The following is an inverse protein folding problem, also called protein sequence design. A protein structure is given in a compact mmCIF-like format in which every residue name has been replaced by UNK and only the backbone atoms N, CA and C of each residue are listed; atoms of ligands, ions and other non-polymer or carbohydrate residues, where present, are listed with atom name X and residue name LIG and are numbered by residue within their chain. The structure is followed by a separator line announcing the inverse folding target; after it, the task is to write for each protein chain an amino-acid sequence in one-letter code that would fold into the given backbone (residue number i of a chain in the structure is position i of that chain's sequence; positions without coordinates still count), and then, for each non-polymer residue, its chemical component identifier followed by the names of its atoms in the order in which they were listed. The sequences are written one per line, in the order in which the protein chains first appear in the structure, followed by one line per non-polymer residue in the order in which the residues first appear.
data_IF_772324794181
#
_entry.id   IF_772324794181
#
_cell.length_a   1.000
_cell.length_b   1.000
_cell.length_c   1.000
_cell.angle_alpha   90.00
_cell.angle_beta   90.00
_cell.angle_gamma   90.00
#
_symmetry.space_group_name_H-M   'P 1'
#
loop_
_entity.id
_entity.type
_entity.pdbx_description
1 polymer ?
#
# COMPACT_ATOMS: atom_id res chain seq x y z
N UNK A 1 -21.27 31.07 -1.12
CA UNK A 1 -20.42 29.57 -1.39
C UNK A 1 -20.49 29.85 -3.11
N UNK A 2 -21.71 29.42 -4.27
CA UNK A 2 -21.39 29.44 -5.12
C UNK A 2 -21.16 30.82 -6.39
N UNK A 3 -21.36 32.08 -5.77
CA UNK A 3 -21.24 33.76 -6.09
C UNK A 3 -19.50 33.30 -6.44
N UNK A 4 -18.12 32.57 -5.63
CA UNK A 4 -17.27 32.31 -5.85
C UNK A 4 -16.84 31.59 -6.61
N UNK A 5 -17.70 31.00 -7.61
CA UNK A 5 -16.84 29.72 -8.54
C UNK A 5 -16.93 31.21 -9.83
N UNK A 6 -15.51 30.80 -10.31
CA UNK A 6 -15.11 31.62 -11.84
C UNK A 6 -15.67 31.03 -12.82
N UNK A 7 -14.53 29.64 -12.49
CA UNK A 7 -15.03 28.84 -13.96
C UNK A 7 -15.35 27.08 -13.15
N UNK A 8 -15.03 25.79 -14.26
CA UNK A 8 -15.25 24.89 -14.20
C UNK A 8 -14.40 23.82 -14.76
N UNK A 9 -13.18 23.35 -14.37
CA UNK A 9 -12.71 22.05 -14.83
C UNK A 9 -12.99 20.62 -14.97
N UNK A 10 -12.67 19.68 -15.68
CA UNK A 10 -12.57 18.20 -15.08
C UNK A 10 -11.65 17.35 -15.61
N UNK A 11 -11.09 16.53 -15.29
CA UNK A 11 -10.43 15.76 -15.72
C UNK A 11 -11.23 14.33 -15.76
N UNK A 12 -10.89 14.02 -17.04
CA UNK A 12 -11.14 12.19 -18.01
C UNK A 12 -10.48 11.29 -17.22
N UNK A 13 -11.02 10.27 -16.48
CA UNK A 13 -10.10 9.33 -16.29
C UNK A 13 -11.01 7.47 -16.71
N UNK A 14 -10.39 6.39 -16.71
CA UNK A 14 -10.74 5.37 -17.63
C UNK A 14 -11.58 4.75 -16.27
N UNK A 15 -11.88 4.81 -15.13
CA UNK A 15 -12.83 4.00 -13.99
C UNK A 15 -12.65 5.00 -12.95
N UNK A 16 -13.91 4.53 -12.40
CA UNK A 16 -14.19 5.10 -11.00
C UNK A 16 -13.00 5.02 -9.70
N UNK A 17 -12.25 4.02 -9.66
CA UNK A 17 -11.49 3.84 -8.45
C UNK A 17 -9.82 4.61 -9.41
N UNK A 18 -9.68 5.01 -10.35
CA UNK A 18 -8.46 6.32 -10.65
C UNK A 18 -9.16 7.45 -10.38
N UNK A 19 -10.88 7.54 -10.74
CA UNK A 19 -11.13 8.94 -10.19
C UNK A 19 -10.89 9.54 -8.94
N UNK A 20 -11.50 8.36 -7.78
CA UNK A 20 -11.07 8.57 -6.50
C UNK A 20 -9.85 8.80 -6.29
N UNK A 21 -8.69 8.20 -6.71
CA UNK A 21 -7.58 8.35 -6.73
C UNK A 21 -7.12 9.63 -6.97
N UNK A 22 -7.73 10.37 -8.29
CA UNK A 22 -7.32 11.23 -8.57
C UNK A 22 -7.71 12.33 -8.07
N UNK A 23 -9.39 12.68 -7.55
CA UNK A 23 -9.58 13.51 -6.72
C UNK A 23 -8.83 13.72 -5.14
N UNK A 24 -8.68 12.44 -4.76
CA UNK A 24 -7.93 12.56 -3.46
C UNK A 24 -6.12 13.08 -3.68
N UNK A 25 -5.52 12.91 -4.65
CA UNK A 25 -4.18 13.23 -5.04
C UNK A 25 -4.33 14.62 -4.78
N UNK A 26 -5.52 15.24 -5.61
CA UNK A 26 -5.98 17.02 -5.95
C UNK A 26 -6.18 17.14 -4.84
N UNK A 27 -6.72 16.99 -3.81
CA UNK A 27 -7.40 17.75 -2.34
C UNK A 27 -5.58 17.35 -1.24
N UNK A 28 -5.36 16.29 -1.68
CA UNK A 28 -3.69 16.53 -0.74
C UNK A 28 -2.72 17.61 -1.33
N UNK A 29 -2.83 17.77 -2.46
CA UNK A 29 -2.13 18.95 -3.18
C UNK A 29 -1.91 19.99 -3.02
N UNK A 30 -3.34 20.60 -3.17
CA UNK A 30 -4.01 21.76 -3.38
C UNK A 30 -4.80 22.32 -1.84
N UNK A 31 -4.98 21.60 -0.96
CA UNK A 31 -5.88 21.67 -0.05
C UNK A 31 -7.07 22.41 0.00
N UNK A 32 -8.04 22.47 -0.47
CA UNK A 32 -8.96 23.66 -1.03
C UNK A 32 -9.21 23.97 0.36
N UNK A 33 -10.35 25.10 0.40
CA UNK A 33 -10.67 25.79 1.75
C UNK A 33 -11.77 24.81 1.62
N UNK A 34 -12.74 24.92 0.77
CA UNK A 34 -14.02 24.40 1.01
C UNK A 34 -14.21 22.53 1.44
N UNK A 35 -13.01 22.05 0.90
CA UNK A 35 -12.90 20.24 1.18
C UNK A 35 -12.66 20.19 2.47
N UNK A 36 -13.50 18.95 3.75
CA UNK A 36 -13.64 18.98 4.97
C UNK A 36 -12.93 17.43 4.88
N UNK A 37 -13.27 16.71 3.61
CA UNK A 37 -12.88 15.37 3.66
C UNK A 37 -11.50 15.32 3.04
N UNK A 38 -11.06 14.07 3.27
CA UNK A 38 -9.68 13.80 2.58
C UNK A 38 -8.55 14.43 2.64
N UNK A 39 -8.22 15.67 3.65
CA UNK A 39 -7.75 16.42 4.28
C UNK A 39 -6.07 15.18 5.03
N UNK A 40 -7.04 14.66 5.27
CA UNK A 40 -6.28 13.47 6.65
C UNK A 40 -4.93 12.89 5.90
N UNK A 41 -3.89 12.63 6.41
CA UNK A 41 -2.66 12.47 5.86
C UNK A 41 -2.69 11.05 5.43
N UNK A 42 -3.64 10.21 5.94
CA UNK A 42 -4.19 8.69 5.54
C UNK A 42 -3.59 8.67 3.85
N UNK A 43 -2.46 8.39 3.89
CA UNK A 43 -2.08 7.95 2.10
C UNK A 43 -2.61 6.53 1.88
N UNK A 44 -2.79 6.04 0.76
CA UNK A 44 -3.59 4.83 0.48
C UNK A 44 -2.35 3.72 1.00
N UNK A 45 -2.86 2.54 0.98
CA UNK A 45 -1.99 1.61 1.17
C UNK A 45 -1.54 0.81 0.12
N UNK A 46 -0.56 0.24 -0.43
CA UNK A 46 0.29 -0.50 -0.75
C UNK A 46 0.59 -2.15 -0.73
N UNK A 47 0.54 -3.06 -1.31
CA UNK A 47 1.31 -4.03 -0.69
C UNK A 47 2.62 -3.99 -1.81
N UNK A 48 3.51 -4.20 -0.71
CA UNK A 48 4.97 -4.20 -0.89
C UNK A 48 5.79 -5.53 -1.01
N UNK A 49 6.33 -6.18 -1.68
CA UNK A 49 7.25 -7.16 -1.78
C UNK A 49 8.58 -6.89 -1.15
N UNK A 50 9.70 -7.08 -0.46
CA UNK A 50 10.85 -6.51 -0.61
C UNK A 50 11.85 -7.34 -1.49
N UNK A 51 12.73 -6.63 -1.79
CA UNK A 51 13.70 -7.15 -2.68
C UNK A 51 15.29 -7.79 -1.86
N UNK A 52 14.82 -9.04 -0.75
CA UNK A 52 15.53 -9.32 -0.28
C UNK A 52 15.63 -10.52 -0.44
N UNK A 53 16.66 -11.96 -0.41
CA UNK A 53 17.25 -13.14 -0.23
C UNK A 53 15.78 -14.13 -0.38
N UNK A 54 14.92 -13.73 0.93
CA UNK A 54 13.93 -14.08 1.45
C UNK A 54 12.41 -13.05 1.40
N UNK A 55 11.65 -12.72 0.34
CA UNK A 55 10.78 -11.55 -0.02
C UNK A 55 9.81 -12.08 1.45
N UNK A 56 9.32 -10.78 1.31
CA UNK A 56 8.09 -10.75 2.32
C UNK A 56 6.45 -9.83 1.66
N UNK A 57 5.85 -10.37 1.93
CA UNK A 57 4.63 -9.68 1.42
C UNK A 57 3.71 -8.79 2.43
N UNK A 58 3.73 -7.80 2.46
CA UNK A 58 3.05 -6.75 3.36
C UNK A 58 2.49 -5.50 3.32
N UNK A 59 1.44 -5.21 4.00
CA UNK A 59 0.64 -3.56 3.62
C UNK A 59 1.69 -2.36 4.01
N UNK A 60 1.85 -1.97 3.64
CA UNK A 60 2.37 -0.72 3.66
C UNK A 60 2.14 1.07 2.96
N UNK A 61 2.10 1.88 3.55
CA UNK A 61 1.88 2.87 3.22
C UNK A 61 2.80 3.79 2.62
N UNK A 62 4.08 3.44 2.80
CA UNK A 62 4.92 3.93 2.11
C UNK A 62 5.98 3.35 1.06
N UNK A 63 6.09 4.36 0.15
CA UNK A 63 7.16 4.01 -0.92
C UNK A 63 8.37 4.24 -0.93
N UNK A 64 9.38 3.22 -0.95
CA UNK A 64 10.76 3.02 -0.34
C UNK A 64 11.51 2.92 -1.21
N UNK A 65 12.71 3.65 -1.78
CA UNK A 65 13.60 3.20 -3.32
C UNK A 65 14.23 2.40 -3.34
N UNK A 66 14.15 1.28 -2.32
CA UNK A 66 14.77 0.16 -2.07
C UNK A 66 14.97 -0.70 -3.06
N UNK A 67 14.71 -1.22 -4.49
CA UNK A 67 14.46 -2.09 -4.93
C UNK A 67 13.21 -2.92 -5.04
N UNK A 68 12.38 -2.80 -3.98
CA UNK A 68 11.12 -3.31 -3.29
C UNK A 68 10.03 -3.64 -4.60
N UNK A 69 8.83 -4.24 -5.17
CA UNK A 69 8.22 -4.09 -5.72
C UNK A 69 6.59 -3.77 -4.67
N UNK A 70 5.96 -2.97 -5.56
CA UNK A 70 4.89 -2.16 -4.84
C UNK A 70 3.60 -2.38 -6.08
N UNK A 71 2.60 -3.12 -5.14
CA UNK A 71 1.43 -3.26 -6.04
C UNK A 71 -0.13 -1.93 -5.33
N UNK A 72 -0.86 -2.02 -5.79
CA UNK A 72 -1.36 -0.47 -5.20
C UNK A 72 -1.32 0.92 -5.70
N UNK A 73 -2.47 1.95 -5.69
CA UNK A 73 -2.98 2.08 -4.41
C UNK A 73 -4.18 1.36 -4.41
N UNK A 74 -4.71 0.96 -2.87
CA UNK A 74 -5.98 -0.02 -2.79
C UNK A 74 -6.15 1.21 -2.06
N UNK A 75 -7.62 1.06 -2.50
CA UNK A 75 -9.27 2.00 -1.90
C UNK A 75 -9.52 1.91 -0.64
N UNK A 76 -9.65 0.12 -0.29
CA UNK A 76 -9.98 -0.62 1.12
C UNK A 76 -8.96 -1.75 1.29
N UNK A 77 -8.63 -1.08 2.85
CA UNK A 77 -7.79 -2.03 3.48
C UNK A 77 -8.09 -3.39 4.07
N UNK A 78 -9.32 -3.27 4.45
CA UNK A 78 -9.91 -4.42 4.77
C UNK A 78 -10.03 -5.52 3.63
N UNK A 79 -10.81 -5.53 2.59
CA UNK A 79 -10.88 -6.27 1.46
C UNK A 79 -9.14 -7.17 1.12
N UNK A 80 -7.98 -5.87 1.51
CA UNK A 80 -6.85 -5.84 0.96
C UNK A 80 -6.56 -7.13 1.90
N UNK A 81 -6.64 -6.98 2.89
CA UNK A 81 -5.75 -7.58 4.28
C UNK A 81 -6.65 -9.14 4.11
N UNK A 82 -7.56 -9.12 3.81
CA UNK A 82 -8.78 -10.49 3.39
C UNK A 82 -8.17 -11.39 2.32
N UNK A 83 -7.58 -10.76 1.36
CA UNK A 83 -6.60 -11.13 0.34
C UNK A 83 -5.37 -11.69 0.23
N UNK A 84 -4.51 -10.70 1.10
CA UNK A 84 -3.60 -11.31 1.71
C UNK A 84 -3.19 -12.57 2.74
N UNK A 85 -4.67 -12.49 3.33
CA UNK A 85 -4.35 -13.47 4.11
C UNK A 85 -4.57 -15.14 3.48
N UNK A 86 -5.44 -14.68 2.59
CA UNK A 86 -5.57 -15.95 1.68
C UNK A 86 -4.36 -15.91 0.80
N UNK A 87 -3.52 -15.18 0.01
CA UNK A 87 -2.27 -15.38 -0.34
C UNK A 87 -1.64 -16.35 0.80
N UNK A 88 -1.39 -15.78 1.64
CA UNK A 88 -0.67 -16.42 2.67
C UNK A 88 -0.73 -17.71 3.19
N UNK A 89 -1.69 -18.26 2.82
CA UNK A 89 -2.74 -19.54 3.21
C UNK A 89 -1.95 -20.37 1.95
N UNK A 90 -1.92 -19.90 0.84
CA UNK A 90 -1.90 -20.90 0.02
C UNK A 90 -0.10 -20.89 -0.72
N UNK A 91 0.41 -19.73 -0.56
CA UNK A 91 2.13 -19.63 -0.65
C UNK A 91 2.66 -19.38 0.79
N UNK A 92 3.61 -20.17 0.92
CA UNK A 92 4.75 -20.13 1.98
C UNK A 92 5.48 -18.93 2.40
N UNK A 93 4.88 -17.89 2.61
CA UNK A 93 5.38 -16.39 2.60
C UNK A 93 5.82 -16.10 4.26
N UNK A 94 7.19 -15.59 4.34
CA UNK A 94 7.37 -14.89 5.69
C UNK A 94 6.65 -14.00 6.24
N UNK A 95 6.24 -14.34 7.43
CA UNK A 95 5.81 -13.34 7.80
C UNK A 95 6.45 -12.69 8.96
N UNK A 96 7.36 -12.95 9.80
CA UNK A 96 8.71 -12.57 10.15
C UNK A 96 9.62 -11.50 10.18
N UNK A 97 9.97 -10.21 10.76
CA UNK A 97 10.35 -9.53 10.55
C UNK A 97 11.87 -9.26 10.60
N UNK A 98 12.53 -10.64 10.85
CA UNK A 98 14.04 -10.49 10.67
C UNK A 98 14.82 -10.63 9.29
N UNK A 99 15.84 -10.03 8.97
CA UNK A 99 16.61 -9.83 8.10
C UNK A 99 17.08 -11.31 7.77
N UNK A 100 17.25 -12.03 7.30
CA UNK A 100 17.55 -13.69 6.88
C UNK A 100 18.57 -13.14 5.91
N UNK A 101 19.33 -13.56 5.94
CA UNK A 101 20.64 -14.04 5.07
C UNK A 101 21.08 -15.41 5.34
N UNK A 102 22.06 -15.84 4.33
CA UNK A 102 22.26 -17.44 4.06
C UNK A 102 23.25 -17.82 5.05
N UNK A 103 24.20 -16.51 5.65
CA UNK A 103 24.72 -16.43 7.11
C UNK A 103 24.17 -16.56 8.55
N UNK A 104 23.42 -16.01 8.16
CA UNK A 104 22.26 -16.31 9.27
C UNK A 104 21.47 -17.54 9.74
N UNK A 105 21.36 -18.38 8.52
CA UNK A 105 20.23 -19.73 8.20
C UNK A 105 21.66 -20.59 8.95
N UNK A 106 22.75 -20.53 8.66
CA UNK A 106 23.97 -21.62 8.74
C UNK A 106 24.35 -21.46 10.73
N UNK A 107 24.43 -20.20 11.34
CA UNK A 107 24.53 -20.05 12.75
C UNK A 107 23.21 -20.38 13.40
N UNK A 108 21.92 -20.87 12.87
CA UNK A 108 20.66 -21.42 13.79
C UNK A 108 19.83 -20.33 14.80
N UNK A 109 20.56 -18.62 14.60
CA UNK A 109 20.21 -18.06 15.22
C UNK A 109 18.62 -17.83 15.38
N UNK A 110 18.17 -18.12 14.41
CA UNK A 110 16.25 -17.53 14.60
C UNK A 110 15.59 -18.91 13.83
N UNK A 111 14.08 -18.63 14.95
CA UNK A 111 13.41 -19.61 14.95
C UNK A 111 12.42 -19.34 13.30
N UNK A 112 12.61 -20.44 12.59
CA UNK A 112 11.84 -20.12 11.39
C UNK A 112 10.33 -20.21 11.51
N UNK A 113 9.24 -19.06 11.84
CA UNK A 113 8.31 -19.00 11.71
C UNK A 113 7.68 -18.93 10.07
N UNK A 114 8.07 -20.32 9.62
CA UNK A 114 7.19 -21.21 8.28
C UNK A 114 5.77 -21.10 8.60
N UNK A 115 4.41 -20.17 8.17
CA UNK A 115 3.92 -20.79 8.74
C UNK A 115 2.73 -21.92 7.36
N UNK A 116 3.50 -22.87 7.68
CA UNK A 116 3.08 -24.38 7.32
C UNK A 116 2.13 -24.56 7.78
N UNK A 117 0.99 -24.72 6.51
CA UNK A 117 -0.31 -25.07 7.22
C UNK A 117 -0.06 -26.62 6.55
#
# INVERSE_FOLDING_TARGET
MIKRIVDIEWLVVRNEVEALLTEANMIKQHQPHYNVNLKDDKTFPYIRITKEPYPRVFITREIIRDGSKYFGPYTDVYHLRQSLKAVHKIFPVRSCDYFINDKSISDKKVSFALTII
#
